data_IF_594369552809
#
_entry.id   IF_594369552809
#
_cell.length_a   1.000
_cell.length_b   1.000
_cell.length_c   1.000
_cell.angle_alpha   90.00
_cell.angle_beta   90.00
_cell.angle_gamma   90.00
#
_symmetry.space_group_name_H-M   'P 1'
#
loop_
_entity.id
_entity.type
_entity.pdbx_description
1 polymer ?
#
# COMPACT_ATOMS: atom_id res chain seq x y z
N UNK A 1 -13.38 -31.10 17.83
CA UNK A 1 -13.31 -32.32 18.68
C UNK A 1 -14.45 -32.65 18.60
N UNK A 2 -14.53 -34.22 18.48
CA UNK A 2 -16.02 -35.31 18.95
C UNK A 2 -16.41 -34.64 20.05
N UNK A 3 -16.09 -34.48 21.12
CA UNK A 3 -16.52 -33.81 22.33
C UNK A 3 -17.65 -32.49 21.87
N UNK A 4 -16.83 -32.01 20.81
CA UNK A 4 -17.79 -30.43 20.42
C UNK A 4 -18.89 -30.45 19.87
N UNK A 5 -19.19 -31.84 18.74
CA UNK A 5 -20.40 -32.46 18.26
C UNK A 5 -21.25 -32.90 19.26
N UNK A 6 -21.17 -33.73 19.83
CA UNK A 6 -22.06 -34.29 21.29
C UNK A 6 -22.55 -33.19 21.81
N UNK A 7 -21.02 -32.12 22.51
CA UNK A 7 -22.10 -31.34 23.08
C UNK A 7 -23.34 -30.46 22.30
N UNK A 8 -22.71 -30.03 21.27
CA UNK A 8 -24.19 -29.40 20.77
C UNK A 8 -24.87 -29.98 19.84
N UNK A 9 -24.88 -31.23 19.97
CA UNK A 9 -26.21 -31.75 19.63
C UNK A 9 -26.04 -32.08 17.74
N UNK A 10 -25.41 -31.92 17.39
CA UNK A 10 -25.14 -31.82 15.77
C UNK A 10 -25.12 -33.31 15.34
N UNK A 11 -25.97 -33.15 13.86
CA UNK A 11 -26.81 -34.24 13.25
C UNK A 11 -26.33 -34.52 12.22
N UNK A 12 -26.24 -33.59 11.22
CA UNK A 12 -25.41 -33.39 10.07
C UNK A 12 -24.71 -32.30 9.72
N UNK A 13 -23.47 -32.39 9.47
CA UNK A 13 -22.55 -31.00 8.89
C UNK A 13 -22.11 -30.92 7.34
N UNK A 14 -22.18 -30.18 6.72
CA UNK A 14 -21.09 -29.92 5.94
C UNK A 14 -20.26 -29.11 5.73
N UNK A 15 -19.27 -29.26 4.92
CA UNK A 15 -17.94 -28.18 4.42
C UNK A 15 -17.20 -28.62 3.57
N UNK A 16 -17.07 -26.98 2.76
CA UNK A 16 -17.03 -26.94 1.40
C UNK A 16 -15.46 -26.58 1.80
N UNK A 17 -14.51 -26.39 1.08
CA UNK A 17 -13.43 -25.81 1.30
C UNK A 17 -13.73 -23.95 0.18
N UNK A 18 -13.06 -22.97 0.39
CA UNK A 18 -13.12 -21.96 -0.17
C UNK A 18 -11.72 -21.89 -1.00
N UNK A 19 -11.43 -21.88 -2.36
CA UNK A 19 -10.29 -22.12 -2.86
C UNK A 19 -10.15 -20.66 -3.49
N UNK A 20 -8.78 -20.22 -3.57
CA UNK A 20 -7.77 -19.24 -4.33
C UNK A 20 -7.59 -19.96 -5.21
N UNK A 21 -7.42 -19.71 -6.01
CA UNK A 21 -7.05 -20.59 -7.38
C UNK A 21 -6.38 -22.05 -7.35
N UNK A 22 -5.27 -22.51 -6.59
CA UNK A 22 -4.45 -24.01 -6.15
C UNK A 22 -4.93 -23.99 -4.71
N UNK A 23 -5.05 -22.60 -4.04
CA UNK A 23 -5.05 -22.79 -2.07
C UNK A 23 -6.32 -22.33 -1.59
N UNK A 24 -6.41 -23.79 -0.55
CA UNK A 24 -7.72 -23.64 0.25
C UNK A 24 -7.22 -22.38 1.01
N UNK A 25 -8.17 -21.16 0.83
CA UNK A 25 -8.44 -20.21 2.23
C UNK A 25 -8.55 -20.05 2.92
N UNK A 26 -10.03 -21.33 3.13
CA UNK A 26 -10.81 -21.17 3.99
C UNK A 26 -12.11 -22.49 3.96
N UNK A 27 -13.16 -22.42 4.72
CA UNK A 27 -13.71 -23.34 5.18
C UNK A 27 -15.32 -22.76 5.61
N UNK A 28 -16.11 -22.95 4.13
CA UNK A 28 -17.59 -23.16 4.64
C UNK A 28 -17.96 -24.05 5.36
N UNK A 29 -18.92 -23.76 6.40
CA UNK A 29 -19.53 -25.39 7.18
C UNK A 29 -20.74 -24.29 7.94
N UNK A 30 -21.55 -26.10 7.53
CA UNK A 30 -23.05 -25.86 8.26
C UNK A 30 -23.16 -26.62 8.69
N UNK A 31 -23.73 -26.64 9.78
CA UNK A 31 -24.59 -28.01 10.69
C UNK A 31 -25.58 -27.61 11.01
N UNK A 32 -26.72 -28.95 11.19
CA UNK A 32 -27.94 -28.97 11.92
C UNK A 32 -28.41 -29.78 12.80
N UNK A 33 -28.78 -29.27 14.00
CA UNK A 33 -29.04 -29.97 14.83
C UNK A 33 -30.57 -31.09 14.74
N UNK A 34 -31.53 -30.89 13.86
CA UNK A 34 -32.93 -30.87 13.84
C UNK A 34 -32.76 -32.48 13.36
N UNK A 35 -34.00 -33.14 13.60
CA UNK A 35 -34.05 -34.49 13.97
C UNK A 35 -34.23 -34.57 12.52
N UNK A 36 -35.21 -33.95 11.80
CA UNK A 36 -35.92 -34.04 10.71
C UNK A 36 -35.22 -33.73 9.53
N UNK A 37 -33.98 -32.67 9.34
CA UNK A 37 -32.98 -32.33 8.31
C UNK A 37 -32.00 -33.78 8.49
N UNK A 38 -31.97 -34.21 6.82
CA UNK A 38 -30.96 -35.50 6.56
C UNK A 38 -30.60 -34.72 5.30
N UNK A 39 -29.42 -34.39 5.20
CA UNK A 39 -28.53 -33.98 4.36
C UNK A 39 -28.27 -35.40 3.57
N UNK A 40 -28.77 -36.29 3.59
CA UNK A 40 -28.41 -37.71 3.23
C UNK A 40 -29.50 -38.36 2.09
N UNK A 41 -30.36 -37.93 1.69
CA UNK A 41 -31.32 -38.48 0.48
C UNK A 41 -31.54 -37.24 -1.03
N UNK A 42 -31.03 -36.09 -0.52
CA UNK A 42 -30.96 -35.19 -1.71
C UNK A 42 -29.31 -34.39 -1.59
N UNK A 43 -28.18 -35.26 -1.30
CA UNK A 43 -26.95 -34.30 -0.64
C UNK A 43 -26.32 -33.95 -2.27
N UNK A 44 -26.56 -34.12 -3.39
CA UNK A 44 -25.68 -33.55 -4.59
C UNK A 44 -26.27 -32.02 -4.95
N UNK A 45 -27.68 -32.04 -5.08
CA UNK A 45 -27.94 -30.74 -5.22
C UNK A 45 -27.65 -29.85 -3.48
N UNK A 46 -27.88 -30.24 -2.84
CA UNK A 46 -27.36 -29.04 -1.60
C UNK A 46 -25.84 -28.84 -1.54
N UNK A 47 -24.84 -30.15 -1.99
CA UNK A 47 -23.43 -30.06 -1.90
C UNK A 47 -23.25 -28.83 -3.21
N UNK A 48 -23.93 -29.21 -4.34
CA UNK A 48 -23.91 -28.30 -5.46
C UNK A 48 -23.93 -26.89 -4.89
N UNK A 49 -25.07 -26.62 -4.53
CA UNK A 49 -25.76 -25.08 -3.93
C UNK A 49 -24.41 -24.45 -2.59
N UNK A 50 -24.05 -25.69 -2.11
CA UNK A 50 -23.17 -24.84 -0.60
C UNK A 50 -21.84 -24.28 -1.46
N UNK A 51 -21.68 -25.60 -2.68
CA UNK A 51 -20.12 -25.59 -3.45
C UNK A 51 -20.23 -24.02 -4.07
N UNK A 52 -21.37 -23.53 -4.57
CA UNK A 52 -21.39 -22.61 -5.64
C UNK A 52 -21.50 -21.29 -4.66
N UNK A 53 -22.36 -21.51 -3.37
CA UNK A 53 -22.23 -20.02 -2.32
C UNK A 53 -20.67 -20.16 -1.83
N UNK A 54 -20.04 -21.06 -1.57
CA UNK A 54 -18.31 -21.01 -1.22
C UNK A 54 -17.61 -20.32 -2.15
N UNK A 55 -18.50 -20.55 -3.73
CA UNK A 55 -17.05 -19.58 -4.60
C UNK A 55 -17.28 -18.24 -4.89
N UNK A 56 -18.82 -18.06 -4.83
CA UNK A 56 -19.10 -16.29 -4.21
C UNK A 56 -18.55 -15.78 -3.08
N UNK A 57 -18.41 -16.50 -1.85
CA UNK A 57 -18.35 -16.07 -0.97
C UNK A 57 -16.06 -16.25 -0.81
N UNK A 58 -15.52 -16.96 -1.63
CA UNK A 58 -13.98 -17.04 -1.41
C UNK A 58 -13.81 -15.78 -3.19
N UNK A 59 -14.71 -15.61 -3.39
CA UNK A 59 -14.01 -14.79 -4.46
C UNK A 59 -14.70 -13.30 -4.35
N UNK A 60 -15.81 -12.66 -3.18
CA UNK A 60 -15.71 -11.95 -2.79
C UNK A 60 -14.92 -11.45 -1.29
N UNK A 61 -14.17 -12.36 -0.70
CA UNK A 61 -13.53 -12.45 0.15
C UNK A 61 -11.68 -12.10 -0.89
N UNK A 62 -11.72 -12.55 -1.78
CA UNK A 62 -10.37 -12.36 -2.06
C UNK A 62 -10.17 -11.11 -3.25
N UNK A 63 -11.35 -10.29 -3.70
CA UNK A 63 -11.65 -9.24 -4.21
C UNK A 63 -11.64 -8.16 -3.07
N UNK A 64 -12.27 -8.34 -1.51
CA UNK A 64 -11.85 -7.54 -0.71
C UNK A 64 -10.52 -7.49 -0.17
N UNK A 65 -9.97 -8.48 -0.37
CA UNK A 65 -8.19 -8.91 0.26
C UNK A 65 -7.18 -7.83 -0.99
N UNK A 66 -7.59 -7.63 -2.00
CA UNK A 66 -7.15 -7.16 -3.57
C UNK A 66 -7.31 -5.69 -2.75
N UNK A 67 -8.24 -5.22 -2.90
CA UNK A 67 -8.52 -4.11 -2.62
C UNK A 67 -8.04 -3.53 -1.43
N UNK A 68 -8.03 -3.99 -0.71
CA UNK A 68 -7.27 -3.27 0.73
C UNK A 68 -5.54 -3.87 0.70
N UNK A 69 -5.46 -4.32 0.18
CA UNK A 69 -3.64 -4.37 -0.75
C UNK A 69 -3.45 -3.25 -1.30
N UNK A 70 -4.59 -2.66 -2.77
CA UNK A 70 -4.08 -1.50 -3.81
C UNK A 70 -4.08 -0.51 -2.87
N UNK A 71 -5.21 -0.61 -2.01
CA UNK A 71 -5.22 1.14 -1.03
C UNK A 71 -3.80 1.17 -0.33
N UNK A 72 -3.58 -0.30 0.58
CA UNK A 72 -2.17 -0.25 1.55
C UNK A 72 -0.73 0.04 0.72
N UNK A 73 -1.09 -0.46 -0.66
CA UNK A 73 0.35 0.02 -1.55
C UNK A 73 -0.07 2.01 -2.09
N UNK A 74 -1.21 2.29 -2.39
CA UNK A 74 -1.73 3.60 -2.82
C UNK A 74 -0.81 4.75 -1.78
N UNK A 75 -1.74 3.90 -0.14
CA UNK A 75 -1.16 4.86 0.82
C UNK A 75 0.13 5.10 0.95
N UNK A 76 1.32 4.05 0.56
CA UNK A 76 2.54 4.24 0.94
C UNK A 76 3.09 4.87 -0.32
N UNK A 77 2.54 5.18 -1.63
CA UNK A 77 3.46 5.29 -2.48
C UNK A 77 2.81 7.13 -2.63
N UNK A 78 1.65 7.40 -2.40
CA UNK A 78 1.64 9.13 -1.33
C UNK A 78 2.17 9.65 -0.47
N UNK A 79 2.62 8.64 0.58
CA UNK A 79 3.39 8.66 1.43
C UNK A 79 4.94 9.27 1.25
N UNK A 80 5.66 8.79 0.02
CA UNK A 80 6.68 8.78 -0.21
C UNK A 80 6.97 10.04 -1.56
N UNK A 81 5.73 10.18 -2.65
CA UNK A 81 5.38 11.10 -3.50
C UNK A 81 5.77 12.35 -2.24
N UNK A 82 5.45 12.48 -1.40
CA UNK A 82 5.42 13.95 -0.68
C UNK A 82 6.50 14.24 -0.24
N UNK A 83 7.77 13.24 -0.46
CA UNK A 83 9.55 13.64 0.22
C UNK A 83 10.26 13.37 -1.21
N UNK A 84 9.98 12.61 -2.46
CA UNK A 84 10.58 12.24 -3.23
C UNK A 84 9.95 12.78 -4.79
N UNK A 85 10.76 12.75 -5.51
CA UNK A 85 9.90 12.92 -7.25
C UNK A 85 9.54 11.48 -7.38
N UNK A 86 8.26 12.16 -7.96
CA UNK A 86 7.60 10.46 -9.06
C UNK A 86 8.55 9.64 -9.31
N UNK A 87 9.16 9.97 -10.19
CA UNK A 87 10.44 8.97 -10.72
C UNK A 87 11.18 8.42 -9.55
N UNK A 88 11.66 8.78 -8.61
CA UNK A 88 12.76 8.37 -7.64
C UNK A 88 11.35 7.23 -6.98
N UNK A 89 10.41 7.51 -6.75
CA UNK A 89 8.91 6.51 -6.27
C UNK A 89 9.05 5.16 -7.32
N UNK A 90 8.86 5.86 -8.11
CA UNK A 90 8.66 4.75 -9.31
C UNK A 90 9.90 3.99 -9.35
N UNK A 91 11.26 4.43 -9.32
CA UNK A 91 12.27 3.48 -9.25
C UNK A 91 12.61 2.71 -8.20
N UNK A 92 12.43 3.37 -7.04
CA UNK A 92 12.24 2.54 -5.91
C UNK A 92 11.14 1.29 -5.91
N UNK A 93 9.67 1.49 -6.46
CA UNK A 93 9.07 0.50 -6.78
C UNK A 93 9.22 -0.53 -7.41
N UNK A 94 9.69 0.00 -8.77
CA UNK A 94 10.21 -1.05 -9.42
C UNK A 94 11.68 -1.69 -8.68
N UNK A 95 12.36 -1.21 -8.18
CA UNK A 95 13.65 -2.02 -7.67
C UNK A 95 13.62 -2.72 -6.27
N UNK A 96 12.23 -2.61 -5.52
CA UNK A 96 11.79 -3.01 -4.55
C UNK A 96 11.53 -4.92 -4.48
N UNK A 97 11.47 -5.98 -6.17
CA UNK A 97 12.17 -6.57 -5.73
C UNK A 97 13.45 -7.09 -6.39
N UNK A 98 14.34 -6.48 -5.89
CA UNK A 98 15.92 -6.75 -5.93
C UNK A 98 16.32 -7.30 -5.08
N UNK A 99 16.83 -8.22 -4.53
CA UNK A 99 18.00 -8.97 -3.86
C UNK A 99 18.83 -7.48 -2.77
N UNK A 100 18.33 -6.85 -2.03
CA UNK A 100 19.31 -5.63 -0.76
C UNK A 100 18.51 -4.30 -1.15
N UNK A 101 17.42 -4.16 -1.84
CA UNK A 101 16.62 -2.67 -1.91
C UNK A 101 17.68 -1.46 -2.00
N UNK A 102 18.79 -1.94 -3.16
CA UNK A 102 19.83 -0.99 -2.90
C UNK A 102 19.86 -0.72 -4.58
N UNK A 103 19.71 0.77 -5.24
CA UNK A 103 19.82 1.14 -6.45
C UNK A 103 21.32 0.78 -7.12
N UNK A 104 22.06 0.53 -7.80
CA UNK A 104 23.56 0.19 -8.04
C UNK A 104 24.08 1.99 -8.60
N UNK A 105 25.28 2.49 -8.05
CA UNK A 105 25.66 3.37 -8.14
C UNK A 105 25.65 3.77 -9.83
N UNK A 106 25.33 4.87 -9.98
CA UNK A 106 25.50 5.45 -11.81
C UNK A 106 26.20 6.63 -11.90
N UNK A 107 27.08 7.09 -12.80
CA UNK A 107 27.68 8.32 -12.86
C UNK A 107 26.28 8.95 -13.71
N UNK A 108 26.17 10.39 -13.93
CA UNK A 108 25.15 10.87 -14.37
C UNK A 108 25.66 12.73 -14.36
N UNK A 109 25.45 13.19 -15.62
CA UNK A 109 25.72 14.37 -15.34
C UNK A 109 24.10 15.44 -15.13
N UNK A 110 24.15 16.25 -13.97
CA UNK A 110 23.29 16.75 -13.35
C UNK A 110 23.67 18.15 -13.28
N UNK A 111 22.49 19.07 -12.96
CA UNK A 111 22.32 20.27 -12.43
C UNK A 111 21.87 20.07 -11.25
N UNK A 112 22.80 20.93 -10.23
CA UNK A 112 22.29 21.01 -8.83
C UNK A 112 21.74 22.56 -8.34
N UNK A 113 20.47 22.69 -7.74
CA UNK A 113 20.11 23.53 -6.93
C UNK A 113 20.22 23.44 -5.57
N UNK A 114 20.12 24.64 -5.23
CA UNK A 114 20.37 25.25 -3.50
C UNK A 114 19.07 26.51 -3.78
N UNK A 115 18.38 26.25 -3.20
CA UNK A 115 17.35 27.53 -2.78
C UNK A 115 16.88 27.69 -1.15
N UNK A 116 17.21 28.72 -0.85
CA UNK A 116 17.21 29.66 0.65
C UNK A 116 16.60 30.02 0.83
N UNK A 117 15.61 30.61 2.52
CA UNK A 117 15.07 31.78 2.92
C UNK A 117 15.96 33.02 3.47
N UNK A 118 15.94 33.78 2.35
CA UNK A 118 16.98 35.36 2.49
C UNK A 118 15.99 35.35 4.55
N UNK A 119 17.25 35.58 4.95
CA UNK A 119 16.67 36.42 6.36
C UNK A 119 15.96 35.21 7.49
N UNK A 120 15.88 33.94 7.30
CA UNK A 120 15.15 33.04 7.89
C UNK A 120 15.61 33.11 9.82
N UNK A 121 16.98 33.28 10.00
CA UNK A 121 17.64 33.45 11.15
C UNK A 121 16.97 34.68 11.59
N UNK A 122 16.69 35.94 11.13
CA UNK A 122 15.85 37.01 11.75
C UNK A 122 14.14 36.49 12.05
N UNK A 123 13.79 36.17 11.47
CA UNK A 123 12.51 35.46 11.30
C UNK A 123 12.22 34.63 12.55
N UNK A 124 13.30 33.64 12.59
CA UNK A 124 13.13 32.38 13.23
C UNK A 124 13.34 32.94 14.87
N UNK A 125 13.79 34.17 15.15
CA UNK A 125 14.13 34.53 16.63
C UNK A 125 13.14 35.46 17.19
N UNK A 126 11.92 35.61 16.15
CA UNK A 126 10.41 36.55 16.83
C UNK A 126 9.40 35.25 16.69
N UNK A 127 9.69 34.24 15.72
CA UNK A 127 8.40 33.32 15.25
C UNK A 127 8.68 32.25 17.32
N UNK A 128 7.45 31.49 16.92
CA UNK A 128 7.25 30.64 17.93
C UNK A 128 7.78 28.90 16.94
N UNK A 129 7.95 27.91 17.40
CA UNK A 129 8.40 26.97 16.93
C UNK A 129 7.63 26.30 15.82
N UNK A 130 6.22 26.41 16.49
CA UNK A 130 4.62 26.00 15.55
C UNK A 130 4.76 26.68 14.69
N UNK A 131 5.07 27.87 14.32
CA UNK A 131 5.01 29.32 13.44
C UNK A 131 6.33 28.98 12.57
N UNK A 132 7.49 28.64 13.01
CA UNK A 132 8.77 27.88 12.18
C UNK A 132 8.15 27.13 11.23
N UNK A 133 7.69 25.82 11.99
CA UNK A 133 7.26 24.36 11.33
C UNK A 133 6.42 24.66 10.29
N UNK A 134 5.17 25.39 10.65
CA UNK A 134 4.05 25.78 9.36
C UNK A 134 4.78 26.96 8.39
N UNK A 135 5.70 28.00 8.40
CA UNK A 135 6.16 28.94 7.71
C UNK A 135 6.94 27.39 6.85
N UNK A 136 7.91 27.06 7.08
CA UNK A 136 8.81 26.05 6.76
C UNK A 136 7.92 25.05 6.33
N UNK A 137 6.92 24.29 6.65
CA UNK A 137 6.13 23.26 5.64
C UNK A 137 6.19 23.85 4.49
N UNK A 138 5.15 25.38 4.39
CA UNK A 138 4.49 25.86 3.23
C UNK A 138 5.26 26.00 2.16
N UNK A 139 6.72 26.48 2.60
CA UNK A 139 7.77 26.90 1.77
C UNK A 139 8.20 26.09 0.99
N UNK A 140 8.22 24.78 1.73
CA UNK A 140 8.92 23.78 0.95
C UNK A 140 7.89 23.48 0.09
N UNK A 141 6.55 23.11 0.89
CA UNK A 141 5.68 23.11 -0.10
C UNK A 141 5.52 23.30 -1.55
N UNK A 142 5.95 24.84 -1.67
CA UNK A 142 5.45 25.30 -2.99
C UNK A 142 6.97 25.06 -3.82
N UNK A 143 7.86 24.69 -3.12
CA UNK A 143 9.45 25.36 -3.65
C UNK A 143 9.59 23.69 -4.26
N UNK A 144 8.87 22.57 -3.65
CA UNK A 144 8.99 21.43 -4.04
C UNK A 144 7.87 21.18 -5.14
N UNK A 145 6.52 21.83 -5.59
CA UNK A 145 5.67 21.77 -6.79
C UNK A 145 6.62 22.31 -8.06
N UNK A 146 7.32 23.23 -7.79
CA UNK A 146 7.92 23.99 -8.77
C UNK A 146 9.41 22.64 -9.52
N UNK A 147 9.94 22.32 -8.28
CA UNK A 147 10.99 21.39 -8.03
C UNK A 147 10.94 20.22 -9.22
N UNK A 148 9.64 19.19 -8.87
CA UNK A 148 8.97 17.95 -9.01
C UNK A 148 8.28 18.59 -10.78
N UNK A 149 7.45 19.87 -10.99
CA UNK A 149 7.07 20.10 -12.16
C UNK A 149 8.04 20.44 -13.01
N UNK A 150 9.43 20.76 -12.94
CA UNK A 150 10.23 20.24 -13.56
C UNK A 150 10.99 19.43 -14.02
N UNK A 151 10.89 18.14 -13.55
CA UNK A 151 11.24 16.90 -12.95
C UNK A 151 12.59 16.91 -12.71
N UNK A 152 13.17 17.48 -11.71
CA UNK A 152 13.73 18.01 -10.75
C UNK A 152 13.76 16.90 -9.42
N UNK A 153 14.81 16.44 -8.48
CA UNK A 153 14.68 15.26 -7.66
C UNK A 153 15.08 16.33 -6.44
N UNK A 154 14.05 15.84 -5.42
CA UNK A 154 14.92 16.44 -3.79
C UNK A 154 15.61 15.09 -3.32
N UNK A 155 17.22 15.88 -2.99
CA UNK A 155 17.94 15.70 -2.35
C UNK A 155 17.87 15.55 -0.53
N UNK A 156 17.47 16.58 -0.04
CA UNK A 156 17.67 16.78 1.14
C UNK A 156 17.02 18.25 1.73
N UNK A 157 16.37 18.42 3.09
CA UNK A 157 16.42 19.46 3.63
C UNK A 157 17.72 19.68 4.61
N UNK A 158 18.35 21.21 4.53
CA UNK A 158 19.16 21.89 4.86
C UNK A 158 19.19 23.14 5.59
N UNK A 159 18.49 22.90 7.09
CA UNK A 159 17.66 23.71 7.51
C UNK A 159 16.49 24.33 7.20
N UNK A 160 16.54 25.63 6.56
CA UNK A 160 15.39 26.40 5.46
C UNK A 160 15.98 26.47 4.39
N UNK A 161 17.00 25.61 3.97
CA UNK A 161 17.43 25.38 2.46
C UNK A 161 16.90 24.15 1.97
N UNK A 162 16.22 23.82 0.51
CA UNK A 162 16.44 22.93 -0.42
C UNK A 162 17.63 22.48 -0.93
N UNK A 163 18.35 21.11 -1.46
CA UNK A 163 19.31 20.87 -2.01
C UNK A 163 18.23 19.65 -3.15
N UNK A 164 18.37 20.45 -4.21
CA UNK A 164 17.30 19.31 -5.46
C UNK A 164 18.33 19.51 -6.63
N UNK A 165 18.20 18.44 -7.22
CA UNK A 165 19.23 18.25 -8.84
C UNK A 165 18.11 17.51 -9.91
N UNK A 166 18.70 17.86 -11.30
CA UNK A 166 17.84 17.68 -12.17
C UNK A 166 19.08 16.73 -13.59
N UNK A 167 18.19 16.06 -14.25
CA UNK A 167 19.20 14.66 -15.32
C UNK A 167 19.20 13.32 -14.65
N UNK A 168 19.04 13.37 -12.94
CA UNK A 168 18.56 12.13 -12.53
C UNK A 168 17.57 11.95 -11.56
N UNK A 169 17.20 10.84 -11.29
CA UNK A 169 17.16 9.47 -12.13
C UNK A 169 16.68 9.62 -13.39
N UNK A 170 16.30 10.39 -13.99
CA UNK A 170 16.02 10.44 -15.42
C UNK A 170 16.50 11.35 -15.86
N UNK A 171 17.57 11.17 -17.02
CA UNK A 171 18.09 12.39 -18.24
C UNK A 171 17.33 12.97 -18.73
N UNK A 172 17.66 14.33 -18.52
CA UNK A 172 17.06 15.70 -18.95
C UNK A 172 18.25 16.30 -20.07
N UNK A 173 17.72 16.79 -21.11
CA UNK A 173 18.37 17.47 -22.05
C UNK A 173 18.60 18.68 -21.64
N UNK A 174 17.99 19.53 -20.84
CA UNK A 174 17.41 20.82 -20.81
C UNK A 174 17.95 21.33 -19.43
N UNK A 175 18.61 20.54 -18.27
CA UNK A 175 18.67 20.99 -17.01
C UNK A 175 19.52 21.97 -16.41
#
# INVERSE_FOLDING_TARGET
>A
SEQSILVKGIRSAMAVPLWDENKVVGVLYADANLSSYHWANEGEEELSFFSALANLVASSVQRWLLVEKLKTEEMIRHRLERYHSPAVVQQLISVGGLPGGRLAPAESEISILFADLVGFTAISERLTPTAIAQLLNNLFEEMLKEVFGCGGTLDKYIGDCIMAFFGAPEPQLDH
#
